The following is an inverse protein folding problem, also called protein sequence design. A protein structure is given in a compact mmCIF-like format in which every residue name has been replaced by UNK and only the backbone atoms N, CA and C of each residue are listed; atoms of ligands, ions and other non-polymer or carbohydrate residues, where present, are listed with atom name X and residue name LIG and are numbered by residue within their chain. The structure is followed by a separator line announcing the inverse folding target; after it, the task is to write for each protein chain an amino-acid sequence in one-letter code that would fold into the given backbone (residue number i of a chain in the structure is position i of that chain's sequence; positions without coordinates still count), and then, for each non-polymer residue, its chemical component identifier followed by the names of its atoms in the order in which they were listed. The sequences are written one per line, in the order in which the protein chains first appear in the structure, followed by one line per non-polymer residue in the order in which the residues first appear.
data_IF_354643219524
#
_entry.id   IF_354643219524
#
_cell.length_a   1.000
_cell.length_b   1.000
_cell.length_c   1.000
_cell.angle_alpha   90.00
_cell.angle_beta   90.00
_cell.angle_gamma   90.00
#
_symmetry.space_group_name_H-M   'P 1'
#
loop_
_entity.id
_entity.type
_entity.pdbx_description
1 polymer ?
#
# COMPACT_ATOMS: atom_id res chain seq x y z
N UNK A 1 0.28 12.89 16.93
CA UNK A 1 0.43 13.06 15.90
C UNK A 1 -0.54 13.53 15.20
N UNK A 2 -0.25 15.13 15.18
CA UNK A 2 -1.72 16.30 14.20
C UNK A 2 -1.04 15.95 12.70
N UNK A 3 -1.14 15.04 12.35
CA UNK A 3 -1.07 14.75 10.53
C UNK A 3 -1.19 15.90 9.94
N UNK A 4 -2.42 15.90 10.06
CA UNK A 4 -3.37 16.92 9.40
C UNK A 4 -2.87 18.56 9.35
N UNK A 5 -2.85 18.42 10.95
CA UNK A 5 -2.18 20.25 11.48
C UNK A 5 -1.22 20.16 10.59
N UNK A 6 -0.19 19.66 10.06
CA UNK A 6 1.26 20.07 9.57
C UNK A 6 1.10 19.99 7.82
N UNK A 7 -0.12 18.93 7.60
CA UNK A 7 0.00 18.73 6.11
C UNK A 7 -1.57 19.29 5.24
N UNK A 8 -2.10 20.50 6.40
CA UNK A 8 -3.57 20.13 5.90
C UNK A 8 -3.64 21.55 4.50
N UNK A 9 -2.36 22.19 4.15
CA UNK A 9 -1.92 23.03 2.58
C UNK A 9 -1.82 21.93 1.88
N UNK A 10 -1.20 20.85 2.40
CA UNK A 10 -1.27 19.27 1.19
C UNK A 10 -2.11 19.08 0.46
N UNK A 11 -2.57 19.02 -1.18
CA UNK A 11 -3.50 18.56 -1.27
C UNK A 11 -3.92 16.97 -1.21
N UNK A 12 -4.85 16.26 -1.12
CA UNK A 12 -5.22 14.77 -0.47
C UNK A 12 -4.66 13.97 -1.76
N UNK A 13 -4.93 14.35 -3.04
CA UNK A 13 -4.63 13.44 -3.74
C UNK A 13 -3.04 13.40 -4.21
N UNK A 14 -2.13 14.41 -3.05
CA UNK A 14 -0.72 14.34 -3.61
C UNK A 14 0.09 13.32 -2.27
N UNK A 15 -1.17 13.31 -1.53
CA UNK A 15 -0.48 11.94 -0.28
C UNK A 15 -0.26 10.81 -0.79
N UNK A 16 1.35 10.09 -1.19
CA UNK A 16 1.65 8.60 -1.32
C UNK A 16 1.33 8.37 -0.12
N UNK A 17 0.97 6.65 -0.17
CA UNK A 17 1.66 5.64 0.98
C UNK A 17 2.59 4.95 -0.21
N UNK A 18 3.46 4.80 0.57
CA UNK A 18 4.49 3.65 0.24
C UNK A 18 5.14 2.96 1.58
N UNK A 19 5.31 1.02 1.14
CA UNK A 19 5.69 0.20 2.19
C UNK A 19 7.05 0.51 2.07
N UNK A 20 7.79 -0.89 3.05
CA UNK A 20 9.23 -0.36 3.39
C UNK A 20 10.55 -0.87 2.56
N UNK A 21 9.81 -0.89 0.64
CA UNK A 21 10.46 -1.46 -0.55
C UNK A 21 10.78 -0.20 -1.39
N UNK A 22 11.20 0.82 -0.79
CA UNK A 22 11.22 2.37 -2.03
C UNK A 22 12.39 1.63 -2.68
N UNK A 23 12.47 1.71 -4.24
CA UNK A 23 13.47 1.85 -5.19
C UNK A 23 14.09 2.71 -5.05
N UNK A 24 14.23 3.79 -4.43
CA UNK A 24 15.04 4.97 -4.67
C UNK A 24 15.70 5.67 -3.09
N UNK A 25 15.20 4.97 -1.90
CA UNK A 25 15.31 4.86 -0.57
C UNK A 25 15.29 3.95 0.08
N UNK A 26 16.03 3.63 1.48
CA UNK A 26 15.79 3.01 2.34
C UNK A 26 14.99 2.94 3.72
N UNK A 27 14.67 1.43 4.06
CA UNK A 27 13.97 1.89 4.99
C UNK A 27 14.63 1.36 6.59
N UNK A 28 15.16 1.88 7.56
CA UNK A 28 14.30 3.21 8.11
C UNK A 28 14.87 4.36 7.22
N UNK A 29 14.35 5.33 6.84
CA UNK A 29 14.71 6.74 5.93
C UNK A 29 16.42 7.03 6.72
N UNK A 30 17.47 7.02 6.17
CA UNK A 30 18.20 7.90 6.24
C UNK A 30 18.58 9.24 6.13
N UNK A 31 19.40 9.78 6.18
CA UNK A 31 19.79 11.49 5.73
C UNK A 31 19.67 11.35 4.14
N UNK A 32 20.29 10.42 3.31
CA UNK A 32 20.39 10.39 2.33
C UNK A 32 19.58 10.21 1.25
N UNK A 33 18.75 9.23 2.23
CA UNK A 33 16.73 8.94 1.58
C UNK A 33 15.99 10.45 1.53
N UNK A 34 16.33 11.45 2.73
CA UNK A 34 15.73 12.22 2.72
C UNK A 34 15.91 13.57 1.37
N UNK A 35 17.25 13.18 1.64
CA UNK A 35 18.33 14.18 0.52
C UNK A 35 17.61 14.03 -1.09
N UNK A 36 17.94 12.19 -1.49
CA UNK A 36 17.57 12.28 -2.65
C UNK A 36 15.84 12.39 -2.80
N UNK A 37 15.06 11.91 -2.19
CA UNK A 37 13.32 12.07 -2.24
C UNK A 37 13.45 13.83 -2.66
N UNK A 38 14.01 14.85 -1.29
CA UNK A 38 13.89 15.90 -2.15
C UNK A 38 14.51 17.01 -3.20
N UNK A 39 15.55 16.22 -3.36
CA UNK A 39 16.63 16.88 -4.64
C UNK A 39 16.13 16.43 -5.94
N UNK A 40 15.73 15.00 -6.01
CA UNK A 40 15.44 14.17 -7.04
C UNK A 40 13.81 13.92 -7.23
N UNK A 41 13.09 14.05 -6.27
CA UNK A 41 11.84 13.16 -6.35
C UNK A 41 10.58 14.66 -6.44
N UNK A 42 10.92 16.19 -5.77
CA UNK A 42 10.55 16.80 -5.57
C UNK A 42 9.48 16.27 -4.03
N UNK A 43 9.72 15.78 -3.46
CA UNK A 43 8.94 15.01 -2.58
C UNK A 43 9.36 14.97 -0.65
N UNK A 44 8.45 15.16 0.15
CA UNK A 44 8.50 14.62 1.75
C UNK A 44 8.24 13.31 1.74
N UNK A 45 9.70 12.99 2.60
CA UNK A 45 9.24 11.59 3.20
C UNK A 45 8.79 11.42 4.49
N UNK A 46 7.87 11.14 4.59
CA UNK A 46 7.46 10.85 6.54
C UNK A 46 7.22 9.10 6.89
N UNK A 47 8.24 8.93 7.82
CA UNK A 47 8.31 8.45 8.33
C UNK A 47 6.87 7.70 9.62
N UNK A 48 6.33 6.80 9.51
CA UNK A 48 5.05 5.75 10.09
C UNK A 48 5.87 5.88 11.81
N UNK A 49 5.21 6.18 12.65
CA UNK A 49 5.76 5.92 14.15
C UNK A 49 5.23 4.30 14.37
N UNK A 50 6.64 3.52 14.66
CA UNK A 50 6.88 2.23 15.22
C UNK A 50 5.67 1.83 15.50
N UNK A 51 5.49 0.27 15.18
CA UNK A 51 3.81 -0.52 14.99
C UNK A 51 2.82 -0.18 15.02
N UNK A 52 2.69 1.39 14.43
CA UNK A 52 1.40 1.75 13.74
C UNK A 52 0.93 1.32 12.25
N UNK A 53 1.66 0.64 11.69
CA UNK A 53 1.34 0.45 9.83
C UNK A 53 -0.19 -0.44 10.50
N UNK A 54 -0.58 -0.68 11.00
CA UNK A 54 -2.45 -1.47 11.32
C UNK A 54 -3.27 -0.55 11.28
N UNK A 55 -2.73 1.37 11.64
CA UNK A 55 -3.64 1.44 12.00
C UNK A 55 -3.46 3.24 10.80
N UNK A 56 -2.09 3.41 10.37
CA UNK A 56 -2.04 4.31 10.20
C UNK A 56 -1.28 4.22 8.49
N UNK A 57 -1.03 3.01 8.12
CA UNK A 57 -0.96 2.15 6.68
C UNK A 57 -2.04 2.23 5.86
N UNK A 58 -2.50 2.98 4.36
CA UNK A 58 -4.17 2.36 4.27
C UNK A 58 -3.84 1.50 3.26
N UNK A 59 -2.75 0.71 2.83
CA UNK A 59 -2.92 -0.28 2.58
C UNK A 59 -3.06 -1.82 3.37
N UNK A 60 -2.92 -1.56 4.81
CA UNK A 60 -3.07 -2.73 5.67
C UNK A 60 -4.57 -2.58 6.87
N UNK A 61 -4.95 -1.42 6.77
CA UNK A 61 -6.27 -0.52 7.09
C UNK A 61 -7.09 -0.72 6.27
N UNK A 62 -7.36 -0.91 5.20
CA UNK A 62 -8.43 -1.32 4.30
C UNK A 62 -8.19 -2.15 3.34
N UNK A 63 -7.16 -2.04 2.20
CA UNK A 63 -6.83 -2.75 1.14
C UNK A 63 -6.44 -3.80 0.92
N UNK A 64 -5.79 -4.83 1.98
CA UNK A 64 -5.38 -6.03 2.27
C UNK A 64 -5.82 -6.73 3.02
N UNK A 65 -6.84 -6.03 3.46
CA UNK A 65 -8.38 -7.25 3.88
C UNK A 65 -8.97 -8.10 2.85
N UNK A 66 -9.62 -7.00 1.81
CA UNK A 66 -10.26 -6.98 0.81
C UNK A 66 -9.42 -7.83 0.02
N UNK A 67 -8.54 -7.79 -0.47
CA UNK A 67 -7.83 -8.32 -1.31
C UNK A 67 -7.51 -9.59 -0.98
N UNK A 68 -7.07 -10.29 0.31
CA UNK A 68 -7.37 -11.20 0.47
C UNK A 68 -8.20 -12.19 0.40
N UNK A 69 -9.36 -11.51 0.75
CA UNK A 69 -10.89 -12.23 0.67
C UNK A 69 -10.71 -12.29 -1.05
N UNK A 70 -10.97 -11.75 -1.76
CA UNK A 70 -11.07 -12.14 -3.23
C UNK A 70 -9.68 -12.84 -3.67
N UNK A 71 -8.41 -12.80 -3.30
CA UNK A 71 -7.61 -14.20 -3.35
C UNK A 71 -7.98 -15.31 -2.96
N UNK A 72 -8.71 -15.25 -2.09
CA UNK A 72 -9.36 -16.52 -1.21
C UNK A 72 -10.18 -17.38 -2.31
N UNK A 73 -10.97 -16.07 -2.66
CA UNK A 73 -12.14 -16.66 -3.13
C UNK A 73 -11.89 -17.10 -4.61
N UNK A 74 -10.98 -16.26 -5.20
CA UNK A 74 -10.51 -17.24 -6.23
C UNK A 74 -9.92 -18.34 -6.81
N UNK A 75 -8.54 -18.53 -5.00
CA UNK A 75 -8.41 -19.57 -5.04
C UNK A 75 -9.06 -21.09 -4.95
N UNK A 76 -10.59 -20.75 -4.27
CA UNK A 76 -11.43 -21.93 -4.27
C UNK A 76 -12.25 -22.07 -5.65
N UNK A 77 -12.24 -20.88 -6.36
CA UNK A 77 -13.17 -21.04 -7.40
C UNK A 77 -12.45 -21.59 -8.73
N UNK A 78 -10.70 -21.93 -8.32
CA UNK A 78 -10.12 -22.49 -9.57
C UNK A 78 -9.93 -23.69 -9.12
N UNK A 79 -10.14 -24.73 -9.59
CA UNK A 79 -10.09 -26.30 -9.26
C UNK A 79 -8.66 -26.72 -10.14
N UNK A 80 -8.06 -26.04 -10.84
CA UNK A 80 -6.92 -25.99 -12.46
C UNK A 80 -5.59 -26.52 -10.99
N UNK A 81 -5.09 -27.91 -11.02
CA UNK A 81 -4.06 -28.68 -9.99
C UNK A 81 -2.76 -28.18 -11.19
N UNK A 82 -2.15 -26.87 -10.94
CA UNK A 82 -0.58 -27.10 -11.32
C UNK A 82 0.20 -27.56 -11.10
N UNK A 83 1.19 -28.44 -12.01
CA UNK A 83 1.94 -29.96 -11.62
C UNK A 83 3.70 -28.78 -11.52
N UNK A 84 4.06 -27.92 -12.42
CA UNK A 84 5.47 -27.56 -12.56
C UNK A 84 5.06 -26.24 -11.50
N UNK A 85 6.62 -25.86 -11.36
CA UNK A 85 6.74 -24.40 -10.67
C UNK A 85 6.19 -23.34 -11.22
N UNK A 86 6.24 -23.41 -12.38
CA UNK A 86 7.00 -21.85 -13.04
C UNK A 86 4.96 -22.00 -13.43
N UNK A 87 4.58 -22.89 -13.68
CA UNK A 87 2.83 -23.09 -13.82
C UNK A 87 1.88 -22.48 -12.32
N UNK A 88 2.74 -23.00 -11.55
CA UNK A 88 1.99 -22.35 -10.21
C UNK A 88 1.97 -20.78 -9.72
N UNK A 89 3.26 -20.59 -10.25
CA UNK A 89 4.05 -19.21 -10.12
C UNK A 89 3.26 -18.13 -10.92
N UNK A 90 3.09 -18.37 -12.35
CA UNK A 90 1.96 -17.78 -12.98
C UNK A 90 0.64 -17.71 -12.34
N UNK A 91 0.21 -18.45 -12.19
CA UNK A 91 -0.88 -18.38 -11.95
C UNK A 91 -1.50 -18.20 -10.26
N UNK A 92 -0.43 -18.57 -9.49
CA UNK A 92 -0.64 -17.09 -8.31
C UNK A 92 -0.18 -15.92 -8.83
N UNK A 93 -0.04 -15.22 -9.79
CA UNK A 93 0.28 -13.87 -10.25
C UNK A 93 -0.90 -13.17 -11.33
N UNK A 94 -1.40 -14.26 -11.67
CA UNK A 94 -2.36 -14.07 -12.65
C UNK A 94 -3.71 -13.93 -11.57
N UNK A 95 -3.65 -14.46 -10.49
CA UNK A 95 -4.96 -14.60 -9.20
C UNK A 95 -4.94 -12.99 -8.68
N UNK A 96 -3.51 -12.78 -8.34
CA UNK A 96 -3.21 -11.29 -7.66
C UNK A 96 -3.87 -9.99 -8.27
N UNK A 97 -3.14 -10.56 -9.99
CA UNK A 97 -3.58 -9.41 -10.91
C UNK A 97 -5.27 -9.07 -10.80
N UNK A 98 -5.76 -10.27 -11.33
CA UNK A 98 -7.53 -10.29 -11.39
C UNK A 98 -8.23 -9.50 -9.65
N UNK A 99 -7.53 -10.35 -8.63
CA UNK A 99 -8.22 -9.84 -7.19
C UNK A 99 -7.87 -8.29 -7.30
N UNK A 100 -6.41 -7.49 -7.77
CA UNK A 100 -6.43 -6.05 -7.52
C UNK A 100 -7.04 -5.09 -8.59
N UNK A 101 -7.95 -5.97 -9.86
CA UNK A 101 -8.51 -5.37 -10.98
C UNK A 101 -9.86 -5.25 -9.95
N UNK A 102 -10.47 -5.94 -8.87
CA UNK A 102 -11.54 -6.37 -8.86
C UNK A 102 -12.17 -5.13 -7.12
N UNK A 103 -10.80 -4.55 -7.19
CA UNK A 103 -10.56 -3.63 -5.96
C UNK A 103 -11.37 -1.93 -6.10
N UNK A 104 -12.23 -1.57 -5.38
CA UNK A 104 -12.81 -0.27 -5.89
C UNK A 104 -12.14 0.65 -5.63
N UNK A 105 -12.41 2.01 -6.96
CA UNK A 105 -11.60 3.50 -5.92
C UNK A 105 -11.69 3.62 -4.50
N UNK A 106 -13.32 3.36 -4.52
CA UNK A 106 -13.97 4.06 -3.05
C UNK A 106 -13.26 2.88 -1.81
N UNK A 107 -12.71 2.04 -1.96
CA UNK A 107 -12.19 1.13 -0.77
C UNK A 107 -10.88 2.27 -0.53
N UNK A 108 -10.03 2.32 -1.68
CA UNK A 108 -8.68 3.07 -1.84
C UNK A 108 -9.14 4.43 -0.79
N UNK A 109 -10.05 4.85 -1.22
CA UNK A 109 -10.13 6.19 -0.66
C UNK A 109 -10.78 6.41 0.71
N UNK A 110 -11.42 5.30 0.87
CA UNK A 110 -11.63 5.07 2.46
C UNK A 110 -10.53 4.33 2.93
N UNK A 111 -9.69 3.60 2.73
CA UNK A 111 -8.89 3.39 3.91
C UNK A 111 -7.56 4.03 3.69
N UNK A 112 -7.62 5.52 3.14
CA UNK A 112 -7.19 6.64 3.44
C UNK A 112 -7.43 7.34 4.59
N UNK A 113 -9.15 7.77 3.93
CA UNK A 113 -9.83 8.20 5.41
C UNK A 113 -9.75 7.41 6.98
N UNK A 114 -9.87 5.95 6.74
CA UNK A 114 -9.67 5.37 8.14
C UNK A 114 -7.82 5.75 8.33
N UNK A 115 -7.09 5.31 7.70
CA UNK A 115 -5.37 5.22 8.16
C UNK A 115 -5.22 6.94 8.55
N UNK A 116 -5.70 7.80 8.10
CA UNK A 116 -5.60 8.71 8.05
C UNK A 116 -6.36 10.11 9.35
N UNK A 117 -6.84 9.73 10.05
CA UNK A 117 -8.15 9.82 10.46
C UNK A 117 -8.08 11.89 10.87
N UNK A 118 -9.02 12.23 10.27
CA UNK A 118 -9.34 13.66 10.40
C UNK A 118 -9.93 14.34 11.83
N UNK A 119 -9.56 15.54 12.26
CA UNK A 119 -10.35 16.10 13.85
C UNK A 119 -11.55 16.08 13.39
#
# INVERSE_FOLDING_TARGET
MEFWSCFADVPSDSIVNADETGIYYDYPPNDSSYDYMWTNVESEIVALPPNCTSVAQPLDVGVMGVFKAKLRRLWIEDATVHITAAQKRRATIQRAIQAWDEISRSIIKSSFEKAIPRK
#
